data_IF_577082296000
#
_entry.id   IF_577082296000
#
_cell.length_a   1.000
_cell.length_b   1.000
_cell.length_c   1.000
_cell.angle_alpha   90.00
_cell.angle_beta   90.00
_cell.angle_gamma   90.00
#
_symmetry.space_group_name_H-M   'P 1'
#
loop_
_entity.id
_entity.type
_entity.pdbx_description
1 polymer ?
#
# COMPACT_ATOMS: atom_id res chain seq x y z
N UNK A 1 13.44 -14.35 13.25
CA UNK A 1 13.19 -14.48 11.80
C UNK A 1 11.34 -14.32 11.17
N UNK A 2 10.57 -14.03 12.08
CA UNK A 2 9.36 -13.44 12.18
C UNK A 2 9.47 -12.31 11.67
N UNK A 3 9.56 -11.61 12.59
CA UNK A 3 10.02 -10.06 12.40
C UNK A 3 10.38 -9.45 11.27
N UNK A 4 11.60 -10.09 10.94
CA UNK A 4 12.32 -10.27 9.79
C UNK A 4 11.34 -9.96 8.63
N UNK A 5 11.07 -11.27 8.28
CA UNK A 5 9.62 -11.41 7.25
C UNK A 5 8.89 -10.08 6.99
N UNK A 6 8.25 -9.71 7.85
CA UNK A 6 6.65 -8.95 8.76
C UNK A 6 7.30 -7.63 8.45
N UNK A 7 8.26 -6.85 8.84
CA UNK A 7 8.91 -5.77 8.38
C UNK A 7 9.58 -5.88 6.74
N UNK A 8 9.75 -6.88 6.28
CA UNK A 8 10.29 -6.65 4.84
C UNK A 8 9.28 -6.87 4.19
N UNK A 9 7.81 -7.37 4.78
CA UNK A 9 6.62 -7.41 3.73
C UNK A 9 6.25 -5.72 4.08
N UNK A 10 6.04 -5.07 4.90
CA UNK A 10 5.38 -3.95 5.34
C UNK A 10 6.15 -2.88 4.43
N UNK A 11 7.66 -2.85 4.73
CA UNK A 11 8.69 -2.53 3.49
C UNK A 11 8.55 -2.49 1.60
N UNK A 12 8.25 -3.59 1.59
CA UNK A 12 8.38 -4.09 0.16
C UNK A 12 7.07 -3.58 -0.65
N UNK A 13 5.80 -3.50 0.48
CA UNK A 13 4.92 -2.62 0.37
C UNK A 13 4.64 -1.02 -0.03
N UNK A 14 5.28 -0.75 0.99
CA UNK A 14 5.66 0.96 1.23
C UNK A 14 6.15 0.90 -0.25
N UNK A 15 7.32 0.62 -0.55
CA UNK A 15 8.14 0.47 -1.88
C UNK A 15 7.27 0.27 -3.13
N UNK A 16 6.83 -0.65 -2.90
CA UNK A 16 5.70 -0.92 -4.44
C UNK A 16 4.20 0.56 -4.37
N UNK A 17 4.22 0.97 -3.35
CA UNK A 17 3.09 2.00 -3.63
C UNK A 17 3.42 3.50 -3.68
N UNK A 18 4.97 3.68 -3.35
CA UNK A 18 5.89 4.63 -3.51
C UNK A 18 5.99 4.64 -5.03
N UNK A 19 6.16 3.44 -5.81
CA UNK A 19 6.86 3.24 -7.11
C UNK A 19 5.44 3.73 -7.87
N UNK A 20 4.23 3.17 -7.64
CA UNK A 20 3.18 3.34 -8.42
C UNK A 20 2.72 4.93 -8.59
N UNK A 21 2.67 5.66 -7.23
CA UNK A 21 2.77 7.38 -7.18
C UNK A 21 3.46 7.67 -8.18
N UNK A 22 4.78 7.16 -8.34
CA UNK A 22 6.04 7.99 -9.47
C UNK A 22 5.15 7.76 -10.76
N UNK A 23 4.48 6.55 -11.11
CA UNK A 23 4.61 6.09 -12.23
C UNK A 23 3.35 6.66 -12.86
N UNK A 24 2.17 7.15 -11.40
CA UNK A 24 0.94 8.27 -12.03
C UNK A 24 1.46 9.56 -12.36
N UNK A 25 2.54 10.10 -11.27
CA UNK A 25 3.19 11.55 -11.57
C UNK A 25 3.79 11.55 -12.94
N UNK A 26 4.18 10.58 -13.13
CA UNK A 26 5.11 10.93 -14.58
C UNK A 26 3.93 10.48 -15.60
N UNK A 27 3.02 9.37 -15.42
CA UNK A 27 1.89 9.49 -16.45
C UNK A 27 1.24 10.31 -16.90
N UNK A 28 0.51 10.73 -15.59
CA UNK A 28 -0.13 12.14 -15.82
C UNK A 28 0.23 13.44 -16.22
N UNK A 29 2.05 13.77 -16.23
CA UNK A 29 2.78 15.00 -16.26
C UNK A 29 2.53 14.47 -17.99
N UNK A 30 3.22 13.74 -18.44
CA UNK A 30 3.42 13.27 -19.35
C UNK A 30 2.50 13.95 -20.24
N UNK A 31 1.07 12.90 -19.82
CA UNK A 31 0.03 13.29 -21.02
C UNK A 31 -0.77 14.60 -20.44
N UNK A 32 -0.44 15.46 -20.09
CA UNK A 32 -0.56 16.93 -19.92
C UNK A 32 0.76 17.61 -20.75
N UNK A 33 1.19 16.95 -21.70
CA UNK A 33 2.33 17.82 -22.40
C UNK A 33 2.21 17.52 -23.77
N UNK A 34 1.51 15.64 -23.85
CA UNK A 34 1.23 15.45 -25.17
C UNK A 34 0.32 14.97 -25.72
N UNK A 35 -0.99 14.77 -24.71
CA UNK A 35 -2.09 14.33 -25.50
C UNK A 35 -3.09 15.23 -24.42
N UNK A 36 -3.18 16.27 -23.75
CA UNK A 36 -3.60 17.03 -23.09
C UNK A 36 -3.84 17.69 -21.78
N UNK A 37 -3.86 18.56 -21.26
CA UNK A 37 -3.87 19.04 -19.54
C UNK A 37 -5.13 18.40 -19.15
N UNK A 38 -6.10 18.26 -19.46
CA UNK A 38 -7.54 18.03 -18.95
C UNK A 38 -7.02 16.38 -19.03
N UNK A 39 -6.58 15.47 -19.74
CA UNK A 39 -6.34 14.45 -19.59
C UNK A 39 -5.11 13.92 -19.11
N UNK A 40 -4.06 14.75 -18.78
CA UNK A 40 -3.36 14.89 -17.60
C UNK A 40 -4.19 14.56 -16.28
N UNK A 41 -4.88 15.16 -15.80
CA UNK A 41 -5.56 16.00 -14.42
C UNK A 41 -6.40 14.58 -14.03
N UNK A 42 -6.98 14.06 -15.55
CA UNK A 42 -7.73 12.78 -15.39
C UNK A 42 -7.06 11.62 -14.37
N UNK A 43 -6.06 11.69 -15.56
CA UNK A 43 -4.99 10.44 -15.02
C UNK A 43 -4.25 10.82 -13.16
N UNK A 44 -3.83 11.48 -13.31
CA UNK A 44 -3.57 12.08 -11.85
C UNK A 44 -4.41 11.65 -10.76
N UNK A 45 -5.71 12.14 -10.92
CA UNK A 45 -6.85 11.98 -9.91
C UNK A 45 -7.04 10.15 -10.28
N UNK A 46 -7.87 9.93 -10.70
CA UNK A 46 -7.62 8.43 -11.44
C UNK A 46 -6.75 7.32 -10.72
N UNK A 47 -5.34 7.57 -10.95
CA UNK A 47 -4.28 6.98 -10.86
C UNK A 47 -4.14 7.29 -9.31
N UNK A 48 -3.87 8.54 -8.84
CA UNK A 48 -4.04 8.86 -7.59
C UNK A 48 -4.85 7.93 -6.59
N UNK A 49 -6.48 8.21 -6.56
CA UNK A 49 -7.53 7.43 -6.43
C UNK A 49 -7.06 5.78 -6.33
N UNK A 50 -6.62 5.45 -7.24
CA UNK A 50 -5.95 3.78 -7.42
C UNK A 50 -4.94 3.64 -6.92
N UNK A 51 -4.02 4.72 -6.45
CA UNK A 51 -2.81 3.87 -5.48
C UNK A 51 -3.43 3.91 -4.00
N UNK A 52 -4.30 4.84 -3.54
CA UNK A 52 -4.75 4.50 -2.39
C UNK A 52 -5.77 3.56 -1.75
N UNK A 53 -6.29 3.51 -3.20
CA UNK A 53 -7.28 2.27 -2.68
C UNK A 53 -6.62 0.77 -2.84
N UNK A 54 -5.72 1.06 -3.40
CA UNK A 54 -4.48 -0.26 -3.47
C UNK A 54 -3.80 -0.57 -2.75
N UNK A 55 -3.08 0.78 -1.78
CA UNK A 55 -2.26 0.68 -0.98
C UNK A 55 -3.32 0.72 0.59
N UNK A 56 -4.43 1.06 0.79
CA UNK A 56 -5.03 0.81 1.36
C UNK A 56 -5.69 -0.58 2.40
N UNK A 57 -5.98 -1.35 0.84
CA UNK A 57 -5.99 -3.06 0.98
C UNK A 57 -4.37 -3.61 1.36
N UNK A 58 -3.84 -3.36 0.73
CA UNK A 58 -2.36 -4.05 1.16
C UNK A 58 -2.18 -3.78 2.65
N UNK A 59 -2.25 -2.27 3.51
CA UNK A 59 -1.84 -2.36 4.83
C UNK A 59 -3.04 -2.49 5.35
N UNK A 60 -4.05 -2.79 4.73
CA UNK A 60 -5.30 -3.34 5.69
C UNK A 60 -4.96 -4.70 6.05
N UNK A 61 -4.60 -5.67 5.37
CA UNK A 61 -4.67 -7.15 5.16
C UNK A 61 -3.32 -7.31 5.90
N UNK A 62 -2.20 -6.27 6.08
CA UNK A 62 -0.76 -6.40 6.95
C UNK A 62 -1.58 -6.26 8.37
N UNK A 63 -2.13 -5.43 8.57
CA UNK A 63 -2.96 -5.17 9.41
C UNK A 63 -3.91 -6.19 10.44
N UNK A 64 -4.54 -6.89 9.78
CA UNK A 64 -5.18 -8.09 10.08
C UNK A 64 -4.52 -8.99 10.41
N UNK A 65 -3.29 -9.22 9.39
CA UNK A 65 -2.27 -10.39 9.96
C UNK A 65 -1.62 -9.93 11.42
N UNK A 66 -1.41 -8.81 11.62
CA UNK A 66 -0.73 -8.65 12.75
C UNK A 66 -1.76 -8.31 13.74
N UNK A 67 -2.72 -7.77 14.16
CA UNK A 67 -4.02 -8.43 15.14
C UNK A 67 -4.71 -9.65 15.19
N UNK A 68 -4.72 -10.41 14.27
CA UNK A 68 -5.05 -11.77 14.38
C UNK A 68 -3.82 -12.64 15.05
N UNK A 69 -2.43 -12.23 15.00
CA UNK A 69 -1.22 -12.40 15.61
C UNK A 69 -1.24 -12.27 17.00
N UNK A 70 -1.50 -10.93 17.16
CA UNK A 70 -1.35 -10.41 18.36
C UNK A 70 -2.77 -11.08 19.52
N UNK A 71 -3.57 -11.40 19.19
CA UNK A 71 -4.93 -12.34 19.69
C UNK A 71 -4.22 -13.53 19.45
N UNK A 72 -3.67 -14.81 19.01
CA UNK A 72 -2.84 -15.72 18.56
C UNK A 72 -2.29 -15.41 20.36
N UNK A 73 -1.38 -14.91 20.23
CA UNK A 73 -0.46 -14.85 21.49
C UNK A 73 -0.59 -14.87 22.82
N UNK A 74 -2.16 -13.52 22.92
CA UNK A 74 -2.34 -12.86 23.86
C UNK A 74 -3.33 -14.44 24.91
N UNK A 75 -4.06 -15.12 23.59
CA UNK A 75 -4.55 -16.43 24.07
C UNK A 75 -3.63 -17.56 24.48
N UNK A 76 -2.82 -17.49 24.10
CA UNK A 76 -2.01 -19.00 24.77
C UNK A 76 -1.12 -17.87 26.47
N UNK A 77 -0.89 -16.71 26.23
CA UNK A 77 -0.69 -16.56 27.47
C UNK A 77 -1.59 -16.88 28.59
N UNK A 78 -3.08 -16.76 28.66
CA UNK A 78 -4.46 -16.70 29.17
C UNK A 78 -4.01 -18.10 29.57
N UNK A 79 -3.95 -19.14 27.98
CA UNK A 79 -3.86 -20.22 28.38
C UNK A 79 -3.12 -21.53 29.18
N UNK A 80 -1.68 -20.51 29.53
CA UNK A 80 -0.65 -20.54 29.67
C UNK A 80 -0.71 -21.02 31.60
N UNK A 81 -1.67 -19.66 32.04
CA UNK A 81 -2.28 -19.84 33.06
C UNK A 81 -2.97 -20.53 33.74
#
# INVERSE_FOLDING_TARGET
>A
MRDFFIGSFEKLVAVIIILLAVVVVIAGLGAMFSEGFLQGIAILIGGGLYVIMMGGILYLALGIYHNTRRTAEAIERLAAK
#
